data_IF_758295730941
#
_entry.id   IF_758295730941
#
_cell.length_a   1.000
_cell.length_b   1.000
_cell.length_c   1.000
_cell.angle_alpha   90.00
_cell.angle_beta   90.00
_cell.angle_gamma   90.00
#
_symmetry.space_group_name_H-M   'P 1'
#
loop_
_entity.id
_entity.type
_entity.pdbx_description
1 polymer ?
#
# COMPACT_ATOMS: atom_id res chain seq x y z
N UNK A 1 6.29 4.34 14.85
CA UNK A 1 6.48 4.17 13.97
C UNK A 1 5.98 4.96 12.15
N UNK A 2 6.81 5.36 11.52
CA UNK A 2 6.00 5.88 10.26
C UNK A 2 6.90 5.66 9.23
N UNK A 3 6.08 5.57 7.94
CA UNK A 3 6.65 5.22 6.74
C UNK A 3 5.81 5.77 5.93
N UNK A 4 6.53 6.09 4.77
CA UNK A 4 5.44 6.38 3.30
C UNK A 4 5.47 5.18 2.43
N UNK A 5 4.23 5.63 1.51
CA UNK A 5 3.28 4.37 1.35
C UNK A 5 3.19 5.08 -0.42
N UNK A 6 3.51 4.19 -1.64
CA UNK A 6 3.63 5.12 -2.93
C UNK A 6 1.70 4.60 -3.24
N UNK A 7 1.24 5.49 -3.88
CA UNK A 7 -0.40 5.39 -4.72
C UNK A 7 0.76 4.89 -5.73
N UNK A 8 0.33 3.33 -6.57
CA UNK A 8 0.95 2.75 -7.45
C UNK A 8 -0.35 2.34 -8.31
N UNK A 9 -0.81 2.81 -9.27
CA UNK A 9 -1.64 2.85 -9.98
C UNK A 9 -1.33 1.29 -11.43
N UNK A 10 -0.04 1.21 -11.54
CA UNK A 10 0.88 0.24 -12.06
C UNK A 10 1.02 -0.86 -11.20
N UNK A 11 0.63 -0.77 -10.43
CA UNK A 11 0.47 -2.61 -9.24
C UNK A 11 -0.86 -2.93 -9.66
N UNK A 12 -1.11 -3.66 -10.57
CA UNK A 12 -2.18 -4.57 -10.97
C UNK A 12 -2.21 -5.33 -10.25
N UNK A 13 -2.28 -5.98 -8.76
CA UNK A 13 -2.43 -6.72 -7.96
C UNK A 13 -3.56 -7.85 -7.92
N UNK A 14 -3.60 -8.96 -7.96
CA UNK A 14 -4.82 -10.04 -7.68
C UNK A 14 -5.71 -9.71 -7.06
N UNK A 15 -6.07 -8.48 -5.88
CA UNK A 15 -6.85 -8.03 -5.35
C UNK A 15 -6.45 -6.12 -4.82
N UNK A 16 -7.12 -6.30 -3.69
CA UNK A 16 -7.01 -4.97 -3.38
C UNK A 16 -5.53 -5.27 -2.28
N UNK A 17 -4.57 -5.21 -2.75
CA UNK A 17 -3.03 -5.65 -1.99
C UNK A 17 -2.40 -4.63 -1.57
N UNK A 18 -1.61 -4.80 -0.35
CA UNK A 18 -1.01 -3.92 0.10
C UNK A 18 0.94 -4.45 0.38
N UNK A 19 1.92 -4.13 -0.56
CA UNK A 19 2.92 -4.84 -0.46
C UNK A 19 3.74 -3.82 0.67
N UNK A 20 4.38 -4.51 1.87
CA UNK A 20 5.01 -4.39 2.72
C UNK A 20 6.92 -4.41 2.89
N UNK A 21 7.70 -3.68 2.94
CA UNK A 21 8.64 -4.28 3.27
C UNK A 21 8.84 -5.11 4.22
N UNK A 22 10.18 -5.97 4.13
CA UNK A 22 10.36 -7.52 4.92
C UNK A 22 10.36 -7.05 6.63
N UNK A 23 11.35 -6.06 6.29
CA UNK A 23 11.11 -5.07 8.01
C UNK A 23 10.08 -4.66 8.85
N UNK A 24 9.07 -4.13 7.76
CA UNK A 24 7.89 -3.59 8.10
C UNK A 24 7.12 -4.52 8.92
N UNK A 25 7.03 -5.43 7.62
CA UNK A 25 6.46 -6.98 8.04
C UNK A 25 6.58 -7.56 8.84
N UNK A 26 7.95 -7.97 9.46
CA UNK A 26 8.61 -8.27 10.79
C UNK A 26 7.70 -7.49 12.21
N UNK A 27 8.00 -6.18 12.20
CA UNK A 27 7.83 -5.18 13.11
C UNK A 27 5.80 -5.46 13.38
N UNK A 28 5.25 -5.42 12.28
CA UNK A 28 3.86 -5.46 12.26
C UNK A 28 3.36 -7.07 12.67
N UNK A 29 4.28 -8.25 12.78
CA UNK A 29 4.35 -9.47 13.51
C UNK A 29 3.63 -10.56 12.17
N UNK A 30 3.74 -9.95 10.75
CA UNK A 30 3.53 -10.55 9.96
C UNK A 30 4.42 -11.97 9.08
N UNK A 31 5.70 -11.43 9.83
CA UNK A 31 6.19 -12.60 9.46
C UNK A 31 7.17 -13.22 10.69
N UNK A 32 7.75 -14.29 10.11
CA UNK A 32 7.11 -15.18 9.01
C UNK A 32 6.19 -15.49 8.55
N UNK A 33 5.27 -15.56 7.87
CA UNK A 33 3.76 -15.89 7.51
C UNK A 33 3.52 -16.76 8.08
N UNK A 34 2.74 -17.49 8.60
CA UNK A 34 1.92 -18.96 9.13
C UNK A 34 1.53 -19.49 7.68
N UNK A 35 0.49 -18.85 7.04
CA UNK A 35 0.32 -19.14 5.30
C UNK A 35 0.61 -18.13 4.38
N UNK A 36 1.16 -18.68 3.06
CA UNK A 36 1.40 -17.25 2.14
C UNK A 36 1.85 -18.04 0.59
N UNK A 37 0.91 -17.77 -0.27
CA UNK A 37 1.25 -17.77 -1.44
C UNK A 37 2.26 -17.62 -1.85
N UNK A 38 3.19 -18.34 -2.65
CA UNK A 38 5.04 -17.14 -3.29
C UNK A 38 4.60 -17.65 -4.83
N UNK A 39 4.82 -16.27 -4.82
CA UNK A 39 5.27 -15.89 -6.24
C UNK A 39 6.05 -15.76 -6.65
N UNK A 40 7.30 -15.76 -7.76
CA UNK A 40 8.66 -14.89 -8.51
C UNK A 40 7.54 -14.03 -9.24
N UNK A 41 8.09 -12.61 -8.89
CA UNK A 41 8.07 -11.57 -9.98
C UNK A 41 8.95 -11.04 -10.60
N UNK A 42 9.00 -10.44 -11.80
CA UNK A 42 10.04 -10.01 -12.57
C UNK A 42 9.89 -8.54 -12.26
N UNK A 43 11.33 -8.05 -11.45
CA UNK A 43 11.54 -6.76 -10.66
C UNK A 43 13.12 -6.16 -12.03
N UNK A 44 13.16 -4.80 -11.81
CA UNK A 44 13.95 -4.36 -12.73
C UNK A 44 15.30 -5.07 -12.07
N UNK A 45 15.50 -5.39 -11.18
CA UNK A 45 16.94 -6.17 -10.98
C UNK A 45 16.82 -7.29 -11.11
N UNK A 46 15.80 -8.38 -11.37
CA UNK A 46 15.97 -9.89 -11.99
C UNK A 46 14.12 -10.42 -11.41
N UNK A 47 14.50 -11.46 -10.81
CA UNK A 47 13.25 -12.57 -10.46
C UNK A 47 13.95 -12.33 -9.01
N UNK A 48 12.43 -12.06 -8.12
CA UNK A 48 12.32 -12.15 -6.77
C UNK A 48 11.19 -12.69 -6.29
N UNK A 49 11.47 -13.41 -5.17
CA UNK A 49 9.81 -14.23 -4.60
C UNK A 49 9.04 -12.88 -3.92
N UNK A 50 7.71 -13.24 -3.82
CA UNK A 50 6.94 -12.46 -2.70
C UNK A 50 6.08 -13.62 -2.35
N UNK A 51 5.58 -12.89 -1.12
CA UNK A 51 4.64 -13.73 -0.02
C UNK A 51 3.53 -13.00 0.19
N UNK A 52 2.43 -13.83 -0.59
CA UNK A 52 1.02 -13.09 -0.58
C UNK A 52 0.34 -14.13 0.26
N UNK A 53 0.09 -13.37 1.59
CA UNK A 53 -0.66 -13.69 2.75
C UNK A 53 -2.37 -13.85 2.15
N UNK A 54 -2.76 -15.15 3.08
CA UNK A 54 -4.05 -16.02 3.08
C UNK A 54 -4.70 -14.64 4.45
N UNK A 55 -4.61 -13.82 4.68
CA UNK A 55 -5.51 -13.41 5.94
C UNK A 55 -5.51 -11.76 5.58
N UNK A 56 -5.99 -11.02 5.61
CA UNK A 56 -6.64 -9.52 5.37
C UNK A 56 -6.14 -8.92 6.57
N UNK A 57 -5.41 -7.46 6.24
CA UNK A 57 -5.19 -6.57 7.20
C UNK A 57 -6.66 -5.64 7.12
N UNK A 58 -6.55 -4.93 8.24
CA UNK A 58 -7.58 -3.89 8.38
C UNK A 58 -6.83 -1.90 7.85
N UNK A 59 -7.09 -1.76 7.33
CA UNK A 59 -6.06 -0.98 7.22
C UNK A 59 -7.05 0.47 6.73
N UNK A 60 -6.80 1.75 8.01
CA UNK A 60 -7.93 2.82 8.21
C UNK A 60 -6.87 4.26 7.62
N UNK A 61 -7.47 4.83 7.01
CA UNK A 61 -7.00 6.56 6.65
C UNK A 61 -7.04 6.98 8.36
N UNK A 62 -6.33 7.87 8.50
CA UNK A 62 -6.45 9.16 9.42
C UNK A 62 -5.69 10.02 8.39
N UNK A 63 -6.95 11.13 8.57
CA UNK A 63 -6.56 12.89 8.24
C UNK A 63 -6.83 13.24 9.32
N UNK A 64 -6.14 14.66 9.06
CA UNK A 64 -6.14 15.88 10.36
C UNK A 64 -7.69 15.75 10.98
N UNK A 65 -8.97 15.50 10.12
CA UNK A 65 -9.93 16.16 10.02
C UNK A 65 -11.01 15.19 10.64
N UNK A 66 -10.92 13.74 10.20
CA UNK A 66 -11.28 12.98 10.32
C UNK A 66 -10.60 11.40 10.30
N UNK A 67 -11.00 10.14 10.72
CA UNK A 67 -10.77 8.69 9.95
C UNK A 67 -11.69 8.30 9.27
N UNK A 68 -11.40 7.84 8.08
CA UNK A 68 -11.81 6.92 7.19
C UNK A 68 -12.22 5.08 7.56
N UNK A 69 -13.44 4.71 7.17
CA UNK A 69 -13.71 3.68 8.14
C UNK A 69 -13.01 2.47 7.55
N UNK A 70 -12.24 1.49 8.54
CA UNK A 70 -11.39 0.45 7.81
C UNK A 70 -11.24 -0.30 6.76
N UNK A 71 -10.57 -0.69 5.50
CA UNK A 71 -10.58 -1.29 4.35
C UNK A 71 -9.81 -2.61 5.08
N UNK A 72 -10.14 -3.62 4.16
CA UNK A 72 -9.45 -5.33 3.78
C UNK A 72 -8.65 -5.03 2.92
N UNK A 73 -7.41 -4.88 2.95
CA UNK A 73 -5.99 -5.23 2.03
C UNK A 73 -5.02 -6.40 2.37
N UNK A 74 -5.19 -6.93 1.41
CA UNK A 74 -4.02 -8.39 1.47
C UNK A 74 -2.66 -8.47 1.60
N UNK A 75 -1.86 -8.20 2.54
CA UNK A 75 -0.20 -7.69 2.72
C UNK A 75 -0.11 -9.10 1.88
N UNK A 76 1.24 -7.75 1.06
CA UNK A 76 2.42 -8.91 0.28
C UNK A 76 3.83 -8.35 1.00
N UNK A 77 4.49 -9.22 1.04
CA UNK A 77 6.00 -9.23 1.79
C UNK A 77 6.93 -9.45 0.54
N UNK A 78 8.17 -8.65 0.19
CA UNK A 78 8.89 -8.12 -0.38
C UNK A 78 10.08 -7.75 0.00
N UNK A 79 11.39 -8.59 -0.02
CA UNK A 79 12.34 -8.47 1.03
C UNK A 79 13.05 -7.28 -0.46
N UNK A 80 12.66 -7.24 -1.66
CA UNK A 80 12.89 -6.67 -3.15
C UNK A 80 12.38 -4.91 -2.91
N UNK A 81 11.38 -4.53 -1.83
CA UNK A 81 11.21 -3.12 -2.15
C UNK A 81 11.69 -2.58 -0.44
N UNK A 82 11.85 -1.41 -0.73
CA UNK A 82 11.90 -0.28 0.04
C UNK A 82 10.97 0.49 0.88
N UNK A 83 9.77 0.64 0.01
CA UNK A 83 8.29 1.32 0.50
C UNK A 83 7.01 0.49 0.65
N UNK A 84 6.50 0.66 1.04
CA UNK A 84 5.02 0.49 1.05
C UNK A 84 4.69 0.83 -0.21
N UNK A 85 3.74 -0.09 -0.74
CA UNK A 85 3.08 -0.23 -2.40
C UNK A 85 1.62 -0.32 -1.66
N UNK A 86 0.41 0.77 -2.38
CA UNK A 86 -0.49 0.37 -2.53
C UNK A 86 -0.62 0.17 -3.79
N UNK A 87 -1.38 -0.86 -4.09
CA UNK A 87 -2.17 -1.58 -5.37
C UNK A 87 -3.81 -0.31 -6.27
N UNK A 88 -3.56 -0.72 -7.20
CA UNK A 88 -4.91 0.43 -7.99
C UNK A 88 -5.94 -0.11 -7.20
N UNK A 89 -6.45 -1.31 -6.97
CA UNK A 89 -7.46 -1.54 -6.31
C UNK A 89 -7.75 -1.35 -4.89
N UNK A 90 -5.93 -1.29 -3.93
CA UNK A 90 -6.15 -0.72 -2.37
C UNK A 90 -6.60 0.84 -2.52
N UNK A 91 -5.91 1.50 -3.72
CA UNK A 91 -6.14 3.21 -4.33
C UNK A 91 -7.57 3.52 -4.01
N UNK A 92 -8.14 2.18 -4.49
CA UNK A 92 -9.91 2.10 -4.92
C UNK A 92 -10.70 2.27 -3.93
N UNK A 93 -10.06 0.99 -2.85
CA UNK A 93 -11.07 0.73 -2.08
C UNK A 93 -10.72 1.78 -0.39
N UNK A 94 -9.30 2.21 -0.58
CA UNK A 94 -9.33 2.97 0.38
C UNK A 94 -9.60 4.58 -0.48
N UNK A 95 -10.45 4.66 -1.50
CA UNK A 95 -10.63 5.78 -1.50
C UNK A 95 -9.92 6.87 -1.78
N UNK A 96 -8.65 6.56 -2.09
CA UNK A 96 -7.35 7.81 -2.70
C UNK A 96 -7.99 8.18 -3.94
N UNK A 97 -7.35 9.83 -4.13
CA UNK A 97 -7.58 9.73 -5.32
C UNK A 97 -6.46 10.74 -5.90
N UNK A 98 -5.42 10.50 -7.09
CA UNK A 98 -4.16 10.75 -7.30
C UNK A 98 -4.46 11.86 -8.09
N UNK A 99 -4.26 13.12 -7.46
CA UNK A 99 -4.41 14.35 -8.68
C UNK A 99 -3.45 15.20 -9.13
N UNK A 100 -2.03 15.10 -8.59
CA UNK A 100 -0.65 15.47 -9.79
C UNK A 100 0.37 14.52 -8.90
N UNK A 101 0.86 13.84 -9.22
CA UNK A 101 1.62 12.00 -9.03
C UNK A 101 3.39 13.20 -8.70
N UNK A 102 3.61 13.77 -9.86
CA UNK A 102 4.48 14.56 -9.46
C UNK A 102 4.59 15.21 -8.16
N UNK A 103 4.32 15.97 -8.06
CA UNK A 103 3.51 17.14 -7.07
C UNK A 103 3.29 16.26 -5.65
N UNK A 104 2.77 15.26 -5.45
CA UNK A 104 2.28 14.26 -4.56
C UNK A 104 0.83 15.30 -3.97
N UNK A 105 0.10 15.54 -4.59
CA UNK A 105 -0.89 16.16 -4.27
C UNK A 105 -2.26 15.06 -4.49
N UNK A 106 -3.08 14.37 -3.87
CA UNK A 106 -3.76 13.54 -3.71
C UNK A 106 -5.27 14.09 -3.12
N UNK A 107 -5.95 13.32 -2.86
CA UNK A 107 -7.47 13.56 -2.16
C UNK A 107 -8.72 12.67 -1.55
N UNK A 108 -9.18 12.57 -0.87
CA UNK A 108 -10.15 11.22 -0.56
C UNK A 108 -10.98 11.59 -1.76
N UNK A 109 -11.76 10.61 -2.14
CA UNK A 109 -13.09 10.08 -3.12
C UNK A 109 -13.75 11.39 -3.42
N UNK A 110 -14.58 11.52 -1.97
CA UNK A 110 -15.75 12.47 -1.37
C UNK A 110 -15.15 13.99 -1.43
N UNK A 111 -13.68 14.42 -1.51
CA UNK A 111 -13.04 15.71 -1.60
C UNK A 111 -12.71 16.01 -3.05
N UNK A 112 -12.41 14.92 -4.18
CA UNK A 112 -13.02 15.23 -5.64
C UNK A 112 -13.05 16.75 -5.72
N UNK A 113 -12.59 17.69 -6.06
CA UNK A 113 -12.85 19.00 -6.45
C UNK A 113 -13.07 20.12 -5.35
N UNK A 114 -13.22 19.88 -3.91
CA UNK A 114 -12.73 20.55 -2.73
C UNK A 114 -11.99 20.67 -1.49
N UNK A 115 -11.70 19.85 -1.80
CA UNK A 115 -10.02 19.87 -1.17
C UNK A 115 -9.10 18.64 -1.82
N UNK A 116 -7.60 19.47 -1.52
CA UNK A 116 -6.13 19.02 -1.83
C UNK A 116 -5.57 18.43 -0.74
N UNK A 117 -4.60 17.42 -0.48
CA UNK A 117 -3.59 17.41 0.60
C UNK A 117 -2.53 17.07 -0.13
N UNK A 118 -1.16 17.04 0.70
CA UNK A 118 0.00 16.91 0.10
C UNK A 118 0.54 15.24 0.65
N UNK A 119 1.47 14.93 0.34
CA UNK A 119 2.15 13.47 0.75
C UNK A 119 3.33 13.84 1.49
N UNK A 120 3.84 12.95 2.40
CA UNK A 120 4.70 12.71 2.57
C UNK A 120 6.06 13.09 1.71
N UNK A 121 7.38 13.60 2.17
CA UNK A 121 8.20 13.37 1.31
C UNK A 121 8.85 11.88 2.00
N UNK A 122 9.48 10.85 1.22
CA UNK A 122 9.93 10.09 1.56
C UNK A 122 11.47 10.22 2.23
N UNK A 123 11.79 9.79 2.90
CA UNK A 123 13.50 9.61 3.61
C UNK A 123 14.54 9.66 2.95
#
# INVERSE_FOLDING_TARGET
>A
MVTCAMANTGFEGLGADIMLPMDLAKRLGLWPPENADIYAVRTASGVAPIYRLRNYVEVEIMVNDRSVAPVKLTPIISDAMEYVLLSDKALTALGIIIISAGEGLWCLRDELGSAIRVSCQPP
#
